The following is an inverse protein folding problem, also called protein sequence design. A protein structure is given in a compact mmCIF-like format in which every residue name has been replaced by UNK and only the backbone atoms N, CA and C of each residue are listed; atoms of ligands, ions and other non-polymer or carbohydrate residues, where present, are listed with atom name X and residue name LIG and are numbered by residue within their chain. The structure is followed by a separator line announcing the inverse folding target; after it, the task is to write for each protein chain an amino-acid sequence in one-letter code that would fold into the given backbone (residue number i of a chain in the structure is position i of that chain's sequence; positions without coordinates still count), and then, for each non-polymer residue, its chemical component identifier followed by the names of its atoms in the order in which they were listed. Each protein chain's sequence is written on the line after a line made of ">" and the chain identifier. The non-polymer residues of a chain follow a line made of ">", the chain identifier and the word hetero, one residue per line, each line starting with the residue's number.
data_IF_315089938915
#
_entry.id   IF_315089938915
#
_cell.length_a   1.000
_cell.length_b   1.000
_cell.length_c   1.000
_cell.angle_alpha   90.00
_cell.angle_beta   90.00
_cell.angle_gamma   90.00
#
_symmetry.space_group_name_H-M   'P 1'
#
loop_
_entity.id
_entity.type
_entity.pdbx_description
1 polymer ?
#
# COMPACT_ATOMS: atom_id res chain seq x y z
N UNK A 1 10.05 -12.43 -4.55
CA UNK A 1 11.07 -11.85 -4.70
C UNK A 1 11.53 -12.02 -5.86
N UNK A 2 13.09 -11.89 -5.82
CA UNK A 2 13.97 -11.60 -7.93
C UNK A 2 14.38 -12.87 -8.21
N UNK A 3 14.43 -13.97 -6.69
CA UNK A 3 14.51 -15.46 -7.11
C UNK A 3 13.43 -15.78 -7.47
N UNK A 4 12.05 -15.83 -7.49
CA UNK A 4 10.67 -16.61 -7.66
C UNK A 4 10.12 -16.80 -6.78
N UNK A 5 10.68 -16.62 -5.42
CA UNK A 5 9.88 -17.46 -4.47
C UNK A 5 8.84 -16.24 -4.14
N UNK A 6 7.88 -17.03 -3.34
CA UNK A 6 6.51 -16.39 -2.74
C UNK A 6 6.63 -16.18 -1.46
N UNK A 7 6.30 -14.95 -0.92
CA UNK A 7 6.19 -14.77 0.38
C UNK A 7 5.09 -14.66 1.01
N UNK A 8 4.07 -15.16 2.01
CA UNK A 8 3.11 -14.98 2.24
C UNK A 8 2.98 -14.72 3.71
N UNK A 9 2.27 -13.61 4.26
CA UNK A 9 2.02 -12.56 5.51
C UNK A 9 0.80 -13.12 6.06
N UNK A 10 0.98 -13.41 7.04
CA UNK A 10 -0.30 -14.58 7.78
C UNK A 10 -0.69 -13.86 9.16
N UNK A 11 -1.50 -13.88 9.48
CA UNK A 11 -1.87 -13.74 11.48
C UNK A 11 -1.05 -14.72 12.71
N UNK A 12 -0.70 -15.56 11.66
CA UNK A 12 0.69 -16.88 12.62
C UNK A 12 1.87 -16.54 12.43
N UNK A 13 2.36 -15.61 11.64
CA UNK A 13 3.60 -15.93 11.23
C UNK A 13 3.95 -15.26 9.31
N UNK A 14 5.16 -15.15 9.35
CA UNK A 14 5.45 -15.94 7.56
C UNK A 14 5.55 -16.59 7.21
N UNK A 15 5.32 -17.32 6.35
CA UNK A 15 5.44 -18.89 5.04
C UNK A 15 6.22 -18.12 3.98
N UNK A 16 6.60 -19.36 3.40
CA UNK A 16 7.25 -19.27 1.99
C UNK A 16 6.62 -20.61 0.92
N UNK A 17 5.99 -20.58 -0.06
CA UNK A 17 5.83 -21.36 -1.10
C UNK A 17 7.07 -22.22 -1.30
N UNK A 18 6.69 -23.41 -1.05
CA UNK A 18 7.37 -24.58 -2.14
C UNK A 18 6.67 -24.82 -3.35
N UNK A 19 7.40 -24.81 -4.27
CA UNK A 19 7.17 -25.38 -5.94
C UNK A 19 6.62 -26.88 -5.70
N UNK A 20 7.39 -27.72 -5.18
CA UNK A 20 7.87 -28.76 -5.14
C UNK A 20 6.66 -29.44 -4.33
N UNK A 21 6.79 -29.09 -3.28
CA UNK A 21 5.63 -29.85 -2.91
C UNK A 21 4.14 -29.13 -2.95
N UNK A 22 4.21 -27.97 -3.49
CA UNK A 22 2.70 -27.40 -3.75
C UNK A 22 2.24 -27.14 -2.86
N UNK A 23 2.58 -26.29 -1.64
CA UNK A 23 2.23 -25.98 0.16
C UNK A 23 3.27 -25.06 0.60
N UNK A 24 2.77 -24.07 1.10
CA UNK A 24 3.49 -23.31 2.46
C UNK A 24 4.47 -24.23 3.35
N UNK A 25 5.22 -23.69 3.80
CA UNK A 25 6.62 -23.73 4.81
C UNK A 25 6.32 -22.61 5.62
N UNK A 26 6.35 -22.77 6.96
CA UNK A 26 6.31 -22.02 7.49
C UNK A 26 7.96 -21.30 7.86
N UNK A 27 8.50 -20.14 8.00
CA UNK A 27 9.44 -19.31 7.94
C UNK A 27 10.27 -19.02 9.63
N UNK A 28 10.36 -20.27 9.82
CA UNK A 28 11.18 -20.52 11.24
C UNK A 28 12.70 -19.77 11.46
N UNK A 29 12.93 -18.75 11.03
CA UNK A 29 14.65 -18.25 11.26
C UNK A 29 14.27 -17.55 12.51
N UNK A 30 15.10 -17.52 14.03
CA UNK A 30 15.09 -17.07 14.70
C UNK A 30 16.45 -15.48 14.41
N UNK A 31 15.54 -14.43 15.27
CA UNK A 31 16.19 -13.35 14.77
C UNK A 31 18.03 -13.29 15.78
N UNK A 32 18.69 -12.09 15.22
CA UNK A 32 19.51 -11.79 16.20
C UNK A 32 19.21 -11.54 17.59
N UNK A 33 17.95 -11.18 17.87
CA UNK A 33 17.10 -11.02 19.00
C UNK A 33 16.47 -11.88 19.98
N UNK A 34 16.79 -13.24 19.50
CA UNK A 34 16.07 -14.49 19.80
C UNK A 34 14.54 -14.50 19.53
N UNK A 35 14.22 -13.77 18.88
CA UNK A 35 12.89 -13.78 17.90
C UNK A 35 12.46 -14.80 16.81
N UNK A 36 11.29 -14.85 16.90
CA UNK A 36 10.79 -16.05 15.59
C UNK A 36 9.39 -15.14 15.25
N UNK A 37 9.16 -14.79 13.86
CA UNK A 37 8.09 -14.37 13.51
C UNK A 37 6.90 -14.93 13.72
N UNK A 38 5.88 -14.49 14.44
CA UNK A 38 4.69 -15.33 15.20
C UNK A 38 3.49 -14.50 15.10
N UNK A 39 3.63 -13.24 14.52
CA UNK A 39 2.34 -13.02 14.88
C UNK A 39 1.84 -12.23 13.50
N UNK A 40 0.83 -11.18 13.62
CA UNK A 40 0.62 -10.51 12.26
C UNK A 40 1.33 -10.14 11.74
N UNK A 41 1.47 -10.63 10.52
CA UNK A 41 2.80 -9.79 9.53
C UNK A 41 1.90 -9.06 8.60
N UNK A 42 2.11 -7.53 8.91
CA UNK A 42 1.24 -6.45 8.34
C UNK A 42 2.07 -6.03 7.13
N UNK A 43 3.16 -6.24 6.66
CA UNK A 43 3.52 -5.61 5.35
C UNK A 43 5.11 -6.45 4.92
N UNK A 44 5.02 -6.76 3.82
CA UNK A 44 6.00 -7.80 3.45
C UNK A 44 6.98 -6.62 2.32
N UNK A 45 7.96 -6.40 2.11
CA UNK A 45 8.65 -5.43 1.12
C UNK A 45 9.52 -6.18 0.71
N UNK A 46 10.11 -6.31 -0.78
CA UNK A 46 11.13 -7.31 -1.20
C UNK A 46 12.27 -6.40 -2.01
N UNK A 47 13.53 -5.86 -1.60
CA UNK A 47 14.31 -5.34 -2.38
C UNK A 47 14.65 -6.19 -3.79
N UNK A 48 15.79 -5.79 -4.34
CA UNK A 48 16.27 -6.18 -5.67
C UNK A 48 17.09 -7.56 -5.79
N UNK A 49 17.84 -7.85 -4.44
CA UNK A 49 18.72 -8.53 -3.55
C UNK A 49 17.82 -9.78 -3.17
N UNK A 50 16.24 -9.88 -3.51
CA UNK A 50 15.62 -10.58 -2.39
C UNK A 50 15.89 -10.47 -0.75
N UNK A 51 15.82 -9.66 -0.31
CA UNK A 51 16.24 -9.36 1.26
C UNK A 51 14.74 -8.93 1.51
N UNK A 52 14.51 -9.29 2.44
CA UNK A 52 13.04 -9.01 2.54
C UNK A 52 13.03 -8.12 3.93
N UNK A 53 12.15 -6.86 3.88
CA UNK A 53 11.68 -5.86 4.93
C UNK A 53 10.11 -6.63 5.70
N UNK A 54 9.70 -7.09 6.81
CA UNK A 54 8.87 -7.52 7.28
C UNK A 54 8.16 -6.47 8.71
N UNK A 55 6.94 -6.29 8.22
CA UNK A 55 6.84 -5.82 9.65
C UNK A 55 5.93 -6.66 10.15
N UNK A 56 5.54 -6.82 11.38
CA UNK A 56 4.99 -7.66 12.26
C UNK A 56 4.08 -7.10 13.42
N UNK A 57 3.17 -7.11 13.70
CA UNK A 57 2.36 -6.31 14.92
C UNK A 57 2.72 -6.79 16.36
N UNK A 58 3.23 -6.41 17.65
CA UNK A 58 3.66 -6.57 18.91
C UNK A 58 5.31 -6.68 18.73
N UNK A 59 5.66 -6.93 17.04
CA UNK A 59 7.02 -7.12 17.58
C UNK A 59 8.13 -6.78 16.61
N UNK A 60 7.55 -5.92 15.69
CA UNK A 60 8.36 -4.70 15.07
C UNK A 60 8.70 -4.57 13.64
N UNK A 61 9.77 -4.49 13.32
CA UNK A 61 10.10 -4.30 12.06
C UNK A 61 11.67 -5.12 11.96
N UNK A 62 11.55 -6.17 10.40
CA UNK A 62 12.27 -7.34 10.87
C UNK A 62 12.98 -6.71 9.25
N UNK A 63 15.08 -7.38 9.08
CA UNK A 63 15.02 -7.31 8.19
C UNK A 63 15.80 -9.21 7.59
N UNK A 64 15.39 -9.45 6.98
CA UNK A 64 16.35 -10.83 6.45
C UNK A 64 16.96 -10.72 5.20
N UNK A 65 18.46 -10.96 5.46
CA UNK A 65 19.56 -10.96 4.57
C UNK A 65 19.63 -12.43 3.84
N UNK A 66 18.58 -12.36 2.66
CA UNK A 66 18.95 -13.53 1.80
C UNK A 66 19.90 -14.55 1.36
N UNK A 67 20.93 -13.38 1.53
CA UNK A 67 22.39 -14.26 0.90
C UNK A 67 23.38 -14.85 2.31
N UNK A 68 22.94 -14.64 3.61
CA UNK A 68 23.35 -14.88 4.78
C UNK A 68 22.51 -15.92 5.59
N UNK A 69 21.40 -15.91 5.41
CA UNK A 69 20.28 -16.49 5.75
C UNK A 69 20.17 -16.09 7.64
N UNK A 70 19.97 -14.62 7.42
CA UNK A 70 20.08 -14.11 8.32
C UNK A 70 18.72 -13.47 8.96
N UNK A 71 18.04 -13.04 9.84
CA UNK A 71 16.87 -12.73 10.04
C UNK A 71 17.77 -11.93 11.67
N UNK A 72 17.65 -10.20 11.45
CA UNK A 72 17.62 -8.70 11.86
C UNK A 72 16.32 -8.68 12.61
N UNK A 73 16.28 -8.15 13.96
CA UNK A 73 14.74 -7.11 14.64
C UNK A 73 15.73 -5.57 14.24
N UNK A 74 15.15 -5.07 13.57
CA UNK A 74 15.10 -3.85 13.51
C UNK A 74 14.31 -2.93 13.72
N UNK A 75 14.63 -1.96 15.12
CA UNK A 75 14.52 -1.02 16.16
C UNK A 75 13.88 -1.81 17.15
N UNK A 76 14.30 -3.18 17.61
CA UNK A 76 13.58 -3.72 18.76
C UNK A 76 13.30 -2.56 19.98
N UNK A 77 14.23 -1.90 20.12
CA UNK A 77 14.32 -1.24 21.44
C UNK A 77 13.86 0.08 21.45
N UNK A 78 13.02 0.37 20.12
CA UNK A 78 12.64 1.63 20.51
C UNK A 78 11.21 1.59 20.40
N UNK A 79 10.56 0.63 21.25
CA UNK A 79 9.03 0.64 21.73
C UNK A 79 8.24 0.42 20.46
N UNK A 80 8.74 0.27 19.04
CA UNK A 80 7.94 0.60 17.88
C UNK A 80 7.12 -1.02 17.65
N UNK A 81 6.26 -1.42 18.24
CA UNK A 81 5.62 -2.67 18.75
C UNK A 81 4.71 -2.44 17.11
N UNK A 82 4.12 -1.59 16.67
CA UNK A 82 3.10 -1.21 16.13
C UNK A 82 3.11 -0.45 14.35
N UNK A 83 4.21 -0.69 14.05
CA UNK A 83 4.78 -0.50 12.69
C UNK A 83 3.44 -1.44 11.64
N UNK A 84 2.81 0.09 11.24
CA UNK A 84 1.60 -0.25 10.43
C UNK A 84 2.24 -0.35 8.72
N UNK A 85 2.83 0.61 8.46
CA UNK A 85 3.33 0.44 7.38
C UNK A 85 4.79 1.54 7.20
N UNK A 86 5.85 0.84 6.20
CA UNK A 86 6.72 1.16 5.94
C UNK A 86 7.39 1.40 4.54
N UNK A 87 8.66 2.29 4.09
CA UNK A 87 8.84 2.44 2.75
C UNK A 87 10.36 2.61 2.74
N UNK A 88 10.92 2.25 1.75
CA UNK A 88 12.39 3.02 1.76
C UNK A 88 12.74 3.63 0.62
N UNK A 89 13.09 5.12 0.76
CA UNK A 89 13.09 5.75 -0.35
C UNK A 89 14.65 6.13 -0.52
N UNK A 90 15.51 5.50 -0.82
CA UNK A 90 17.18 5.76 -1.00
C UNK A 90 17.80 4.97 0.62
N UNK A 91 18.52 5.62 1.24
CA UNK A 91 18.87 5.31 2.52
C UNK A 91 18.30 5.62 3.53
N UNK A 92 16.62 6.38 3.52
CA UNK A 92 15.38 6.28 4.35
C UNK A 92 14.62 5.07 4.65
N UNK A 93 14.56 4.88 5.50
CA UNK A 93 13.79 4.10 6.00
C UNK A 93 11.98 5.12 6.57
N UNK A 94 11.22 5.31 6.04
CA UNK A 94 9.75 5.84 6.54
C UNK A 94 9.26 4.61 7.09
N UNK A 95 8.61 4.74 8.56
CA UNK A 95 7.81 4.24 9.33
C UNK A 95 6.80 5.23 9.42
N UNK A 96 5.44 4.35 9.31
CA UNK A 96 3.83 4.62 10.18
C UNK A 96 3.63 3.79 10.80
N UNK A 97 3.27 4.61 12.50
CA UNK A 97 2.73 3.68 13.47
C UNK A 97 1.48 4.20 13.58
N UNK A 98 0.73 2.84 13.56
CA UNK A 98 -0.94 2.60 14.04
C UNK A 98 -1.25 3.86 15.01
N UNK A 99 -1.61 5.07 14.32
CA UNK A 99 -2.65 5.93 14.97
C UNK A 99 -2.05 6.88 15.87
N UNK A 100 -0.44 6.69 15.18
CA UNK A 100 0.88 8.16 15.59
C UNK A 100 1.08 9.05 15.19
N UNK A 101 2.03 8.60 14.23
CA UNK A 101 2.75 9.67 13.56
C UNK A 101 3.66 9.01 12.30
N UNK A 102 4.10 9.72 11.21
CA UNK A 102 5.43 9.18 10.43
C UNK A 102 6.68 9.56 11.14
N UNK A 103 7.37 8.34 10.98
CA UNK A 103 8.80 8.50 11.42
C UNK A 103 9.73 8.33 10.16
N UNK A 104 10.79 8.63 10.30
CA UNK A 104 12.14 8.12 9.31
C UNK A 104 13.11 7.95 10.45
N UNK A 105 13.39 7.29 9.45
CA UNK A 105 15.07 6.79 10.32
C UNK A 105 16.16 6.36 8.96
N UNK A 106 17.56 6.21 9.24
CA UNK A 106 18.50 5.59 8.09
C UNK A 106 18.39 4.06 8.34
N UNK A 107 18.56 3.88 7.50
CA UNK A 107 17.96 2.33 6.74
C UNK A 107 19.78 1.40 7.25
N UNK A 108 20.69 1.91 8.45
CA UNK A 108 21.50 2.03 8.67
C UNK A 108 21.65 0.66 9.98
N UNK A 109 20.51 0.69 10.79
CA UNK A 109 19.99 -0.41 11.87
C UNK A 109 20.65 0.46 13.37
N UNK A 110 21.31 1.77 13.39
CA UNK A 110 22.08 2.02 14.37
C UNK A 110 21.40 3.43 14.32
N UNK A 111 20.88 4.59 13.34
CA UNK A 111 20.17 5.66 13.48
C UNK A 111 19.17 6.21 14.17
N UNK A 112 19.14 7.01 15.22
CA UNK A 112 17.83 7.17 15.80
C UNK A 112 16.34 7.68 15.80
N UNK A 113 15.37 7.17 15.67
CA UNK A 113 14.12 7.56 14.93
C UNK A 113 13.40 9.02 14.73
N UNK A 114 12.88 9.73 14.21
CA UNK A 114 12.50 10.60 14.24
C UNK A 114 11.35 11.06 13.65
N UNK A 115 10.63 12.34 14.41
CA UNK A 115 9.22 12.34 13.54
C UNK A 115 9.25 12.99 12.60
N UNK A 116 8.39 12.83 11.60
CA UNK A 116 8.26 13.66 10.77
C UNK A 116 7.28 14.95 10.68
N UNK A 117 8.46 16.18 10.70
CA UNK A 117 7.44 17.68 10.55
C UNK A 117 7.92 17.98 9.14
N UNK A 118 6.88 19.00 8.83
CA UNK A 118 6.90 19.57 7.71
C UNK A 118 7.58 20.71 7.41
N UNK A 119 7.60 21.37 6.87
CA UNK A 119 8.17 22.81 6.18
C UNK A 119 7.74 24.05 7.12
N UNK A 120 6.91 23.96 8.14
CA UNK A 120 6.79 24.74 9.06
C UNK A 120 6.99 24.23 10.24
N UNK A 121 7.14 22.87 10.77
CA UNK A 121 7.63 22.00 11.90
C UNK A 121 6.41 21.40 12.40
N UNK A 122 5.35 21.03 11.72
CA UNK A 122 4.12 20.75 12.12
C UNK A 122 4.16 19.20 12.01
N UNK A 123 3.37 18.38 12.60
CA UNK A 123 3.58 16.92 12.65
C UNK A 123 2.14 16.39 11.95
N UNK A 124 2.29 16.56 10.50
CA UNK A 124 0.99 16.85 10.00
C UNK A 124 0.16 15.20 9.95
N UNK A 125 0.98 14.04 10.49
CA UNK A 125 0.65 12.84 10.27
C UNK A 125 0.04 12.09 11.72
N UNK A 126 0.48 13.38 12.92
CA UNK A 126 0.27 12.91 14.44
C UNK A 126 -1.04 12.95 14.40
N UNK A 127 -1.38 11.23 15.31
CA UNK A 127 -2.66 10.68 14.98
C UNK A 127 -3.63 10.29 14.28
N UNK A 128 -2.56 9.91 12.85
CA UNK A 128 -2.82 9.45 11.81
C UNK A 128 -2.71 8.05 11.36
N UNK A 129 -3.57 6.96 10.88
CA UNK A 129 -3.34 5.92 10.12
C UNK A 129 -3.01 6.30 8.63
N UNK A 130 -1.75 5.75 8.58
CA UNK A 130 -1.65 5.68 7.01
C UNK A 130 -1.71 4.64 6.37
N UNK A 131 -2.49 4.44 5.20
CA UNK A 131 -2.81 3.35 4.95
C UNK A 131 -1.77 2.62 3.77
N UNK A 132 -1.56 3.92 2.64
CA UNK A 132 -1.22 3.35 1.35
C UNK A 132 -0.06 4.99 0.94
N UNK A 133 1.15 4.59 0.68
CA UNK A 133 2.19 5.38 0.12
C UNK A 133 2.43 5.14 -1.75
N UNK A 134 2.46 6.40 -2.04
CA UNK A 134 3.05 5.84 -3.93
C UNK A 134 3.73 7.38 -4.06
N UNK A 135 5.16 6.90 -4.49
CA UNK A 135 5.75 8.17 -5.11
C UNK A 135 5.50 8.42 -6.66
N UNK A 136 5.52 9.85 -6.36
CA UNK A 136 4.82 10.45 -7.81
C UNK A 136 5.82 11.43 -8.92
N UNK A 137 5.10 12.33 -9.63
CA UNK A 137 6.10 13.31 -10.62
C UNK A 137 6.96 14.21 -9.28
N UNK A 138 8.20 14.94 -9.47
CA UNK A 138 8.99 16.22 -9.18
C UNK A 138 9.01 15.48 -7.48
N UNK A 139 9.56 14.54 -6.89
CA UNK A 139 10.01 13.84 -6.05
C UNK A 139 8.44 14.69 -4.54
N UNK A 140 7.26 14.15 -4.80
CA UNK A 140 6.46 14.03 -4.47
C UNK A 140 5.84 12.67 -3.99
N UNK A 141 5.92 12.34 -2.70
CA UNK A 141 5.02 11.32 -2.36
C UNK A 141 3.45 11.65 -1.94
N UNK A 142 2.39 10.68 -2.40
CA UNK A 142 0.99 11.19 -2.14
C UNK A 142 1.12 9.92 -0.66
N UNK A 143 0.31 10.50 -0.22
CA UNK A 143 0.41 9.52 1.42
C UNK A 143 -1.06 9.64 1.29
N UNK A 144 -1.99 7.94 1.15
CA UNK A 144 -3.53 7.89 2.01
C UNK A 144 -3.26 8.15 2.84
N UNK A 145 -5.02 8.40 3.90
CA UNK A 145 -4.65 8.17 5.57
C UNK A 145 -5.90 7.90 5.56
N UNK A 146 -6.17 7.73 6.75
CA UNK A 146 -7.61 7.84 7.82
C UNK A 146 -8.22 9.35 7.59
N UNK A 147 -7.30 10.53 7.38
CA UNK A 147 -7.99 11.68 7.16
C UNK A 147 -7.90 12.18 5.92
N UNK A 148 -7.47 11.60 5.07
CA UNK A 148 -7.55 11.65 3.75
C UNK A 148 -6.41 11.66 2.64
N UNK A 149 -6.18 12.31 1.23
CA UNK A 149 -4.75 12.47 0.85
C UNK A 149 -3.80 13.63 0.95
N UNK A 150 -2.96 13.35 1.08
CA UNK A 150 -1.35 14.36 1.37
C UNK A 150 -0.27 14.42 -0.12
N UNK A 151 -0.18 15.14 -0.76
CA UNK A 151 1.22 15.43 -0.85
C UNK A 151 2.28 15.68 -0.14
N UNK A 152 3.26 15.51 -0.40
CA UNK A 152 4.39 15.34 0.57
C UNK A 152 5.77 15.06 -0.25
N UNK A 153 6.42 16.62 -0.47
CA UNK A 153 8.00 17.02 -0.87
C UNK A 153 8.87 16.39 0.72
N UNK A 154 9.30 15.08 0.67
CA UNK A 154 10.04 14.84 2.19
C UNK A 154 11.33 15.40 1.83
N UNK A 155 11.94 15.80 1.04
CA UNK A 155 13.30 16.60 1.05
C UNK A 155 12.75 18.42 1.41
N UNK A 156 12.15 18.88 1.13
CA UNK A 156 11.95 20.43 1.39
C UNK A 156 10.80 20.33 2.11
N UNK A 157 10.35 19.04 3.37
CA UNK A 157 8.93 19.42 3.77
C UNK A 157 7.75 20.22 3.49
N UNK A 158 7.85 20.57 2.04
CA UNK A 158 6.25 21.17 2.04
C UNK A 158 4.98 20.06 1.56
N UNK A 159 3.92 20.13 1.95
CA UNK A 159 3.10 19.63 2.12
C UNK A 159 1.95 20.01 1.96
N UNK A 160 0.41 19.70 1.13
CA UNK A 160 -0.65 20.26 0.66
C UNK A 160 -1.52 18.95 1.06
N UNK A 161 -2.62 19.10 1.21
CA UNK A 161 -3.76 18.19 1.81
C UNK A 161 -4.70 18.58 0.61
N UNK A 162 -4.98 17.08 -0.34
CA UNK A 162 -5.53 16.97 -1.90
C UNK A 162 -7.34 16.91 -1.24
N UNK A 163 -7.35 15.98 -0.56
CA UNK A 163 -8.92 15.30 -0.62
C UNK A 163 -8.73 14.85 0.97
N UNK A 164 -10.00 15.04 2.19
CA UNK A 164 -10.40 15.24 3.09
C UNK A 164 -11.99 13.62 3.35
N UNK A 165 -10.87 12.50 2.72
CA UNK A 165 -11.99 11.38 2.79
C UNK A 165 -10.88 10.26 3.28
N UNK A 166 -11.50 9.17 3.88
CA UNK A 166 -10.99 8.06 4.26
C UNK A 166 -10.26 7.39 3.23
N UNK A 167 -8.74 7.83 3.02
CA UNK A 167 -8.20 7.14 1.91
C UNK A 167 -7.59 6.06 2.22
N UNK A 168 -7.49 4.71 1.40
CA UNK A 168 -7.01 3.76 1.75
C UNK A 168 -6.09 3.15 0.98
N UNK A 169 -6.28 3.04 -0.51
CA UNK A 169 -5.24 2.84 -1.69
C UNK A 169 -5.00 3.96 -2.67
N UNK A 170 -4.12 4.25 -3.35
CA UNK A 170 -3.03 4.62 -4.13
C UNK A 170 -3.15 3.57 -5.75
N UNK A 171 -2.75 4.50 -6.62
CA UNK A 171 -2.73 3.80 -7.81
C UNK A 171 -2.49 5.04 -9.10
N UNK A 172 -0.89 5.80 -9.85
CA UNK A 172 -0.73 6.16 -10.87
C UNK A 172 -1.95 5.35 -12.09
N UNK A 173 -2.81 6.00 -13.02
CA UNK A 173 -3.17 5.79 -14.39
C UNK A 173 -2.16 6.19 -15.21
N UNK A 174 -1.75 7.15 -14.95
CA UNK A 174 -0.67 7.61 -15.76
C UNK A 174 0.13 8.76 -15.27
N UNK A 175 1.13 9.47 -15.52
CA UNK A 175 2.16 10.50 -14.64
C UNK A 175 1.14 11.75 -14.34
N UNK A 176 -0.22 11.93 -15.08
CA UNK A 176 -1.15 12.98 -14.52
C UNK A 176 -2.32 12.39 -13.79
N UNK A 177 -2.69 11.18 -13.65
CA UNK A 177 -4.00 10.78 -13.42
C UNK A 177 -3.29 9.47 -11.94
N UNK A 178 -3.76 9.97 -10.65
CA UNK A 178 -4.09 9.34 -9.63
C UNK A 178 -5.30 8.92 -8.79
N UNK A 179 -5.83 7.63 -8.85
CA UNK A 179 -7.06 6.80 -8.31
C UNK A 179 -6.80 6.89 -6.69
N UNK A 180 -7.39 7.44 -5.99
CA UNK A 180 -7.53 7.16 -4.86
C UNK A 180 -8.95 6.05 -4.22
N UNK A 181 -8.50 5.54 -3.74
CA UNK A 181 -9.30 4.58 -3.42
C UNK A 181 -10.32 4.92 -1.79
N UNK A 182 -11.51 4.99 -1.59
CA UNK A 182 -11.83 5.05 -0.43
C UNK A 182 -13.04 4.83 0.39
N UNK A 183 -13.55 4.92 1.27
CA UNK A 183 -14.84 4.42 2.03
C UNK A 183 -15.99 4.79 1.24
N UNK A 184 -15.70 5.74 0.11
CA UNK A 184 -16.70 6.72 -0.23
C UNK A 184 -17.03 6.43 -1.88
N UNK A 185 -16.18 5.91 -2.47
CA UNK A 185 -16.34 5.78 -3.73
C UNK A 185 -14.54 6.02 -4.27
N UNK A 186 -14.49 5.93 -5.71
CA UNK A 186 -13.12 6.22 -6.19
C UNK A 186 -13.11 7.34 -6.41
N UNK A 187 -12.10 8.17 -6.13
CA UNK A 187 -11.63 9.52 -6.40
C UNK A 187 -10.49 9.61 -7.81
N UNK A 188 -10.59 9.98 -8.35
CA UNK A 188 -9.72 10.28 -9.99
C UNK A 188 -8.98 11.91 -9.53
N UNK A 189 -7.83 12.18 -9.39
CA UNK A 189 -7.07 13.41 -8.97
C UNK A 189 -5.73 13.89 -10.26
N UNK A 190 -6.25 14.71 -11.08
CA UNK A 190 -5.15 14.94 -12.00
C UNK A 190 -4.40 16.08 -11.51
N UNK A 191 -3.28 15.32 -11.77
CA UNK A 191 -2.04 16.38 -10.88
C UNK A 191 -2.14 17.63 -11.98
N UNK A 192 -1.93 17.53 -13.35
CA UNK A 192 -1.83 18.62 -14.04
C UNK A 192 -2.78 19.62 -14.00
N UNK A 193 -4.26 19.77 -13.45
CA UNK A 193 -5.40 20.16 -14.07
C UNK A 193 -6.17 20.73 -12.26
N UNK A 194 -5.62 20.35 -11.52
CA UNK A 194 -5.54 20.31 -9.86
C UNK A 194 -7.01 19.68 -9.67
N UNK A 195 -7.78 18.59 -10.63
CA UNK A 195 -8.82 18.66 -10.71
C UNK A 195 -9.40 16.97 -10.12
N UNK A 196 -10.37 16.86 -8.93
CA UNK A 196 -10.79 15.87 -8.53
C UNK A 196 -12.53 15.61 -9.28
N UNK A 197 -12.13 14.44 -9.93
CA UNK A 197 -13.81 13.28 -10.37
C UNK A 197 -13.67 12.10 -9.04
N UNK A 198 -15.40 12.35 -8.58
CA UNK A 198 -15.75 11.70 -7.66
C UNK A 198 -16.49 10.20 -8.25
N UNK A 199 -16.15 9.42 -8.19
CA UNK A 199 -17.29 8.43 -8.81
C UNK A 199 -17.48 7.23 -7.78
N UNK A 200 -18.81 7.31 -7.52
CA UNK A 200 -19.72 6.16 -6.51
C UNK A 200 -20.70 5.35 -7.45
N UNK A 201 -21.25 4.35 -6.53
CA UNK A 201 -22.45 3.42 -6.83
C UNK A 201 -23.26 4.48 -7.27
N UNK A 202 -23.52 4.34 -8.98
CA UNK A 202 -25.53 5.39 -8.98
C UNK A 202 -26.37 4.53 -8.38
N UNK A 203 -27.21 5.42 -8.79
CA UNK A 203 -28.98 5.15 -7.63
C UNK A 203 -29.43 3.84 -9.10
N UNK A 204 -28.84 3.93 -10.16
CA UNK A 204 -29.39 3.05 -11.00
C UNK A 204 -28.49 2.09 -11.79
N UNK A 205 -29.40 0.89 -12.22
CA UNK A 205 -28.49 -0.40 -12.37
C UNK A 205 -27.34 -0.12 -13.61
N UNK A 206 -26.36 0.13 -13.44
CA UNK A 206 -25.20 0.25 -14.56
C UNK A 206 -24.41 -0.46 -14.25
N UNK A 207 -23.91 -1.60 -15.36
CA UNK A 207 -23.16 -2.99 -15.62
C UNK A 207 -21.92 -2.50 -15.65
N UNK A 208 -21.52 -0.72 -15.43
CA UNK A 208 -20.32 -0.43 -16.01
C UNK A 208 -19.55 0.45 -15.09
N UNK A 209 -20.24 0.53 -13.72
CA UNK A 209 -20.35 1.79 -12.56
C UNK A 209 -19.66 0.53 -11.56
N UNK A 210 -19.17 1.46 -10.35
CA UNK A 210 -18.13 0.93 -9.47
C UNK A 210 -19.30 -0.54 -9.17
N UNK A 211 -19.80 -1.28 -8.32
CA UNK A 211 -19.98 -2.34 -7.80
C UNK A 211 -20.37 -2.30 -6.13
N UNK A 212 -19.52 -0.97 -5.29
CA UNK A 212 -19.59 -0.67 -3.96
C UNK A 212 -18.38 0.21 -4.03
N UNK A 213 -19.11 0.96 -3.08
CA UNK A 213 -18.47 2.21 -2.80
C UNK A 213 -16.93 1.88 -1.92
N UNK A 214 -16.51 1.05 -1.09
CA UNK A 214 -15.36 0.79 0.21
C UNK A 214 -14.60 0.42 -0.72
N UNK A 215 -13.63 1.01 -1.58
CA UNK A 215 -12.56 0.87 -2.35
C UNK A 215 -11.24 -0.15 -1.48
N UNK A 216 -10.72 -1.01 -1.84
CA UNK A 216 -9.73 -1.49 -0.84
C UNK A 216 -8.43 -1.46 -1.41
N UNK A 217 -8.77 -1.99 -2.68
CA UNK A 217 -7.40 -1.91 -3.37
C UNK A 217 -7.45 -1.27 -4.71
N UNK A 218 -6.32 -1.12 -5.06
CA UNK A 218 -6.41 -0.65 -6.82
C UNK A 218 -4.56 -1.14 -7.23
N UNK A 219 -5.04 -1.45 -8.51
CA UNK A 219 -3.77 -2.25 -9.46
C UNK A 219 -3.87 -1.75 -10.57
N UNK A 220 -2.56 -1.34 -11.23
CA UNK A 220 -2.63 -1.27 -12.57
C UNK A 220 -1.97 -2.10 -13.65
N UNK A 221 -2.38 -3.04 -14.42
CA UNK A 221 -2.01 -4.23 -14.91
C UNK A 221 -1.03 -3.83 -15.72
N UNK A 222 -0.33 -4.58 -16.58
CA UNK A 222 1.09 -4.47 -17.68
C UNK A 222 0.50 -3.84 -18.88
N UNK A 223 -1.09 -4.64 -19.06
CA UNK A 223 -1.34 -3.63 -20.09
C UNK A 223 -2.05 -1.92 -19.97
N UNK A 224 -1.68 -1.24 -18.77
CA UNK A 224 -2.27 -0.40 -18.76
C UNK A 224 -4.06 -0.14 -18.09
N UNK A 225 -4.23 -1.62 -17.74
CA UNK A 225 -5.60 -1.83 -17.11
C UNK A 225 -5.76 -1.51 -15.83
N UNK A 226 -7.09 -0.86 -15.13
CA UNK A 226 -7.08 -1.02 -13.49
C UNK A 226 -8.10 -1.70 -13.12
N UNK A 227 -7.25 -2.28 -11.98
CA UNK A 227 -8.27 -3.54 -11.83
C UNK A 227 -8.70 -2.88 -10.29
N UNK A 228 -9.57 -2.81 -9.62
CA UNK A 228 -10.24 -2.10 -8.55
C UNK A 228 -11.18 -3.23 -7.79
N UNK A 229 -10.37 -3.09 -6.85
CA UNK A 229 -10.91 -4.24 -5.36
C UNK A 229 -12.28 -3.27 -4.65
N UNK A 230 -12.70 -3.69 -4.35
CA UNK A 230 -14.37 -3.60 -3.47
C UNK A 230 -14.39 -4.41 -2.06
N UNK A 231 -14.61 -3.81 -1.33
CA UNK A 231 -15.05 -4.54 0.27
C UNK A 231 -16.18 -5.99 0.20
N UNK A 232 -17.26 -5.51 -0.22
CA UNK A 232 -18.45 -6.28 -0.63
C UNK A 232 -18.69 -6.60 -2.09
N UNK A 233 -18.36 -5.59 -3.37
CA UNK A 233 -18.87 -5.87 -4.28
C UNK A 233 -17.75 -6.49 -5.71
N UNK A 234 -16.39 -7.15 -4.44
CA UNK A 234 -15.62 -7.79 -5.85
C UNK A 234 -14.79 -7.19 -6.21
N UNK A 235 -14.60 -6.99 -8.03
CA UNK A 235 -13.16 -6.58 -8.42
C UNK A 235 -14.18 -5.98 -9.59
N UNK A 236 -13.92 -5.01 -9.95
CA UNK A 236 -14.28 -4.26 -11.01
C UNK A 236 -13.00 -4.11 -12.22
N UNK A 237 -13.00 -4.14 -13.64
CA UNK A 237 -11.80 -4.02 -14.25
C UNK A 237 -12.21 -2.64 -15.66
N UNK A 238 -10.97 -1.73 -15.34
CA UNK A 238 -11.36 -0.84 -16.03
C UNK A 238 -9.88 -0.48 -17.56
N UNK A 239 -10.50 -1.41 -18.51
CA UNK A 239 -9.38 -1.60 -19.58
C UNK A 239 -8.95 0.15 -20.18
N UNK A 240 -7.33 -0.31 -20.40
CA UNK A 240 -6.79 1.21 -20.73
C UNK A 240 -7.44 1.40 -22.17
N UNK A 241 -7.79 0.29 -23.34
CA UNK A 241 -8.65 0.70 -24.06
C UNK A 241 -10.26 0.37 -24.22
N UNK A 242 -11.00 1.80 -24.70
CA UNK A 242 -12.47 1.35 -24.62
C UNK A 242 -12.49 0.59 -26.26
N UNK A 243 -12.61 -0.22 -26.18
CA UNK A 243 -12.68 -0.94 -27.73
C UNK A 243 -14.54 -1.00 -28.06
N UNK A 244 -15.07 -0.15 -28.75
CA UNK A 244 -16.15 0.30 -29.14
C UNK A 244 -16.63 -0.82 -30.17
N UNK A 245 -16.75 -1.99 -29.49
CA UNK A 245 -17.97 -3.11 -29.95
C UNK A 245 -18.84 -3.34 -28.73
N UNK A 246 -19.63 -3.15 -29.22
CA UNK A 246 -21.34 -3.09 -28.74
C UNK A 246 -21.24 -4.31 -28.68
N UNK A 247 -21.40 -5.43 -27.85
CA UNK A 247 -22.09 -6.56 -27.38
C UNK A 247 -23.43 -6.64 -27.50
N UNK A 248 -23.79 -7.07 -28.52
CA UNK A 248 -25.25 -7.84 -29.03
C UNK A 248 -25.27 -9.00 -27.95
N UNK A 249 -25.86 -8.82 -26.85
CA UNK A 249 -26.16 -10.46 -26.30
C UNK A 249 -27.72 -10.38 -27.05
N UNK A 250 -27.85 -11.82 -27.71
CA UNK A 250 -29.20 -12.49 -28.21
C UNK A 250 -30.23 -12.26 -26.78
N UNK A 251 -31.22 -11.68 -27.25
CA UNK A 251 -32.03 -11.17 -26.21
C UNK A 251 -32.97 -12.34 -25.76
N UNK A 252 -33.12 -13.67 -24.92
CA UNK A 252 -34.10 -14.59 -24.93
C UNK A 252 -35.03 -13.78 -24.82
N UNK A 253 -36.49 -14.21 -26.24
CA UNK A 253 -37.21 -13.68 -26.55
C UNK A 253 -38.29 -14.88 -25.09
N UNK A 254 -38.38 -13.90 -24.08
CA UNK A 254 -39.84 -14.66 -23.47
C UNK A 254 -40.70 -15.56 -24.39
N UNK A 255 -41.00 -16.77 -24.30
CA UNK A 255 -42.20 -16.97 -25.55
C UNK A 255 -43.04 -17.08 -23.74
N UNK A 256 -43.90 -16.09 -23.70
CA UNK A 256 -45.29 -16.60 -22.91
C UNK A 256 -46.24 -17.91 -23.48
#
# INVERSE_FOLDING_TARGET
>A
DSKGNIWVGTDGGLYIYNPILDSFTEFNLVSDKGTIIRDFVTMIRCDEHSNLWISVENQGLFYYNSSENKLQNYLHDAGLANVHRFWLNGNTCWLALYGDNLYYTKADFESPLQPFKDANGDEIFKDDIINCEIVGPHNYTYIASSNGLTEVNFVTGKSRRILDAFARTLEFKSDDELWVGTEKGLYIYNLTTDKITHLTVPDQDDSYALSDNAIYSIYRDSENGMWVGSYFGGVNYYPYQWTYFEKFYPREEIKF
#
